data_IF_632385441914
#
_entry.id   IF_632385441914
#
_cell.length_a   1.000
_cell.length_b   1.000
_cell.length_c   1.000
_cell.angle_alpha   90.00
_cell.angle_beta   90.00
_cell.angle_gamma   90.00
#
_symmetry.space_group_name_H-M   'P 1'
#
loop_
_entity.id
_entity.type
_entity.pdbx_description
1 polymer ?
#
# COMPACT_ATOMS: atom_id res chain seq x y z
N UNK A 1 -13.56 14.38 -1.82
CA UNK A 1 -13.75 14.66 -3.84
C UNK A 1 -13.36 12.97 -4.30
N UNK A 2 -13.60 12.46 -5.62
CA UNK A 2 -13.70 11.05 -6.35
C UNK A 2 -11.74 11.30 -6.13
N UNK A 3 -11.28 10.38 -6.16
CA UNK A 3 -9.89 9.84 -6.17
C UNK A 3 -8.70 10.79 -7.01
N UNK A 4 -9.77 10.38 -8.74
CA UNK A 4 -9.52 10.85 -9.45
C UNK A 4 -9.02 12.33 -9.60
N UNK A 5 -9.97 12.87 -9.01
CA UNK A 5 -9.57 14.24 -9.45
C UNK A 5 -8.36 14.84 -8.07
N UNK A 6 -8.17 14.20 -7.05
CA UNK A 6 -6.84 14.38 -6.48
C UNK A 6 -5.41 14.23 -6.79
N UNK A 7 -5.56 12.66 -7.53
CA UNK A 7 -4.54 12.82 -8.47
C UNK A 7 -4.28 13.43 -10.07
N UNK A 8 -5.22 14.30 -10.23
CA UNK A 8 -5.04 14.42 -11.11
C UNK A 8 -4.65 16.28 -11.26
N UNK A 9 -4.82 16.91 -10.01
CA UNK A 9 -4.50 17.66 -9.38
C UNK A 9 -2.55 17.51 -9.52
N UNK A 10 -2.35 16.06 -8.75
CA UNK A 10 -1.22 16.19 -8.06
C UNK A 10 -0.13 16.11 -9.05
N UNK A 11 -0.32 15.18 -10.75
CA UNK A 11 0.18 14.62 -11.54
C UNK A 11 0.21 16.09 -12.52
N UNK A 12 -0.90 17.24 -11.89
CA UNK A 12 -0.47 18.33 -13.22
C UNK A 12 0.93 19.43 -12.46
N UNK A 13 1.65 19.13 -11.19
CA UNK A 13 2.49 19.86 -10.56
C UNK A 13 3.83 18.75 -10.56
N UNK A 14 4.50 19.60 -11.02
CA UNK A 14 5.84 18.48 -11.18
C UNK A 14 6.33 17.84 -9.38
N UNK A 15 6.38 19.09 -8.85
CA UNK A 15 6.79 18.63 -7.38
C UNK A 15 5.33 18.58 -6.44
N UNK A 16 4.38 18.12 -6.67
CA UNK A 16 3.58 17.51 -6.19
C UNK A 16 3.49 15.57 -6.88
N UNK A 17 3.39 15.37 -7.91
CA UNK A 17 4.00 14.70 -8.41
C UNK A 17 5.03 13.55 -7.91
N UNK A 18 6.28 14.26 -7.61
CA UNK A 18 7.61 13.67 -7.25
C UNK A 18 6.90 13.23 -5.66
N UNK A 19 6.71 14.16 -4.84
CA UNK A 19 6.32 13.87 -3.80
C UNK A 19 5.19 12.72 -3.63
N UNK A 20 4.33 12.55 -4.45
CA UNK A 20 3.19 11.49 -4.97
C UNK A 20 3.89 10.80 -4.69
N UNK A 21 5.16 10.36 -5.85
CA UNK A 21 5.59 9.03 -6.04
C UNK A 21 7.04 8.86 -4.73
N UNK A 22 7.26 9.17 -4.14
CA UNK A 22 7.99 9.08 -3.24
C UNK A 22 6.98 8.82 -1.95
N UNK A 23 5.51 8.77 -1.70
CA UNK A 23 4.85 8.70 -0.83
C UNK A 23 4.40 7.20 -0.83
N UNK A 24 4.35 7.03 -2.59
CA UNK A 24 3.82 5.73 -3.03
C UNK A 24 5.22 4.98 -2.54
N UNK A 25 6.05 5.27 -3.17
CA UNK A 25 7.28 4.47 -3.10
C UNK A 25 7.67 4.24 -1.09
N UNK A 26 7.95 5.23 0.04
CA UNK A 26 7.65 4.83 0.85
C UNK A 26 6.82 4.08 1.50
N UNK A 27 5.19 3.66 1.05
CA UNK A 27 4.48 2.62 1.45
C UNK A 27 4.57 1.37 0.91
N UNK A 28 5.15 1.39 -0.36
CA UNK A 28 5.67 -0.33 -0.84
C UNK A 28 6.81 -0.96 0.47
N UNK A 29 7.58 0.40 0.83
CA UNK A 29 9.22 0.16 1.40
C UNK A 29 8.52 -0.36 2.75
N UNK A 30 7.38 0.46 3.34
CA UNK A 30 6.76 0.19 4.65
C UNK A 30 6.16 -1.59 4.64
N UNK A 31 4.98 -1.63 3.62
CA UNK A 31 4.70 -2.59 3.36
C UNK A 31 5.85 -4.12 3.22
N UNK A 32 6.65 -4.08 2.42
CA UNK A 32 8.09 -4.69 2.39
C UNK A 32 8.47 -5.42 3.88
N UNK A 33 9.30 -4.15 4.34
CA UNK A 33 9.22 -4.17 6.00
C UNK A 33 8.48 -4.47 6.97
N UNK A 34 6.72 -4.90 6.50
CA UNK A 34 6.27 -5.31 7.59
C UNK A 34 6.01 -6.57 7.45
N UNK A 35 5.80 -7.25 6.08
CA UNK A 35 5.89 -8.22 5.45
C UNK A 35 7.35 -8.94 6.01
N UNK A 36 8.41 -8.65 6.27
CA UNK A 36 9.64 -9.26 6.48
C UNK A 36 9.63 -9.68 7.83
N UNK A 37 9.02 -8.62 8.41
CA UNK A 37 8.75 -8.45 9.86
C UNK A 37 7.41 -9.72 10.38
N UNK A 38 7.03 -9.67 9.47
CA UNK A 38 5.70 -11.38 9.71
C UNK A 38 6.46 -12.41 9.52
N UNK A 39 7.55 -12.83 9.41
CA UNK A 39 8.38 -13.87 9.27
C UNK A 39 8.19 -14.86 10.32
N UNK A 40 7.98 -16.20 10.32
CA UNK A 40 8.66 -16.90 10.98
C UNK A 40 9.97 -17.12 11.61
N UNK A 41 10.45 -17.27 12.85
CA UNK A 41 12.11 -17.60 13.07
C UNK A 41 12.73 -18.29 12.42
N UNK A 42 11.65 -19.77 11.70
CA UNK A 42 12.86 -20.78 11.50
C UNK A 42 11.78 -21.27 10.21
N UNK A 43 10.24 -20.76 9.92
CA UNK A 43 9.69 -21.79 9.13
C UNK A 43 9.30 -20.78 8.27
N UNK A 44 9.69 -19.55 7.22
CA UNK A 44 10.25 -19.40 6.29
C UNK A 44 9.41 -19.55 5.04
N UNK A 45 8.56 -19.34 4.57
CA UNK A 45 7.90 -19.93 3.60
C UNK A 45 8.44 -19.05 2.20
N UNK A 46 8.45 -19.51 1.22
CA UNK A 46 8.69 -18.99 -0.32
C UNK A 46 7.74 -17.52 -0.52
N UNK A 47 6.27 -17.69 -0.43
CA UNK A 47 5.71 -16.80 -0.68
C UNK A 47 5.98 -15.63 0.43
N UNK A 48 5.82 -15.63 1.38
CA UNK A 48 6.42 -14.30 2.42
C UNK A 48 7.99 -13.49 1.90
N UNK A 49 9.18 -14.33 1.37
CA UNK A 49 10.40 -13.89 1.10
C UNK A 49 10.21 -13.36 -0.44
N UNK A 50 9.40 -13.97 -1.46
CA UNK A 50 8.68 -13.59 -2.72
C UNK A 50 8.05 -12.19 -2.66
N UNK A 51 7.10 -11.73 -2.17
CA UNK A 51 6.38 -10.89 -1.44
C UNK A 51 7.17 -9.71 -1.18
N UNK A 52 8.16 -9.92 0.17
CA UNK A 52 8.59 -8.78 0.12
C UNK A 52 9.35 -8.45 -0.68
N UNK A 53 10.09 -9.27 -1.21
CA UNK A 53 11.28 -8.93 -2.42
C UNK A 53 10.51 -7.94 -3.46
N UNK A 54 9.42 -8.50 -3.93
CA UNK A 54 8.49 -7.75 -4.69
C UNK A 54 8.33 -6.54 -4.69
N UNK A 55 7.96 -6.17 -3.47
CA UNK A 55 7.48 -5.30 -2.71
C UNK A 55 8.38 -4.09 -2.48
N UNK A 56 10.15 -4.17 -2.03
CA UNK A 56 11.22 -3.74 -2.26
C UNK A 56 11.49 -3.43 -3.70
N UNK A 57 11.03 -3.94 -4.39
CA UNK A 57 11.43 -3.87 -5.59
C UNK A 57 10.39 -3.10 -6.12
N UNK A 58 9.20 -2.72 -5.82
CA UNK A 58 8.20 -1.79 -6.44
C UNK A 58 9.02 -0.44 -5.67
N UNK A 59 8.94 -0.15 -4.55
CA UNK A 59 9.45 1.05 -3.76
C UNK A 59 10.44 1.25 -4.30
N UNK A 60 11.54 0.54 -5.13
CA UNK A 60 12.71 1.23 -5.93
C UNK A 60 12.56 1.53 -7.30
N UNK A 61 11.60 0.94 -7.92
CA UNK A 61 11.00 1.38 -9.04
C UNK A 61 10.09 2.80 -8.95
N UNK A 62 9.41 2.60 -8.38
CA UNK A 62 8.43 4.30 -7.64
C UNK A 62 9.90 5.23 -7.93
N UNK A 63 11.16 5.22 -7.12
CA UNK A 63 11.75 5.96 -7.12
C UNK A 63 12.80 6.65 -8.43
N UNK A 64 12.75 4.96 -9.64
CA UNK A 64 13.03 5.44 -10.56
C UNK A 64 12.25 5.88 -11.55
N UNK A 65 11.03 6.13 -11.22
CA UNK A 65 10.25 6.82 -11.59
C UNK A 65 10.11 8.26 -11.78
N UNK A 66 10.15 9.01 -10.24
CA UNK A 66 10.62 10.12 -9.60
C UNK A 66 11.58 10.73 -10.44
N UNK A 67 12.56 9.98 -10.65
CA UNK A 67 14.09 10.05 -11.48
C UNK A 67 13.76 10.87 -12.53
N UNK A 68 12.44 10.66 -13.33
CA UNK A 68 12.00 11.38 -14.86
C UNK A 68 11.08 12.65 -14.62
N UNK A 69 10.83 12.77 -13.82
CA UNK A 69 10.71 14.31 -13.44
C UNK A 69 11.93 15.52 -13.13
N UNK A 70 12.59 15.07 -11.81
CA UNK A 70 13.33 15.62 -11.54
C UNK A 70 14.49 14.83 -10.06
N UNK A 71 15.57 14.65 -11.43
CA UNK A 71 16.55 13.68 -10.25
C UNK A 71 17.08 14.31 -8.96
N UNK A 72 16.82 15.63 -8.34
CA UNK A 72 17.07 16.14 -7.03
C UNK A 72 16.11 16.46 -6.41
N UNK A 73 15.50 15.68 -6.26
CA UNK A 73 13.91 15.79 -5.76
C UNK A 73 13.79 14.71 -4.44
N UNK A 74 13.30 14.98 -3.63
CA UNK A 74 12.41 13.89 -2.90
C UNK A 74 13.39 12.64 -2.78
N UNK A 75 14.90 12.90 -2.16
CA UNK A 75 16.05 11.70 -1.81
C UNK A 75 15.28 11.10 -1.00
N UNK A 76 14.87 11.17 0.16
CA UNK A 76 14.62 10.81 1.20
C UNK A 76 13.09 10.39 1.56
N UNK A 77 12.79 9.67 2.73
CA UNK A 77 11.35 10.13 3.33
C UNK A 77 11.27 10.90 4.00
N UNK A 78 11.83 11.97 4.32
CA UNK A 78 11.17 12.97 5.63
C UNK A 78 10.06 12.96 5.20
N UNK A 79 9.68 14.36 5.81
CA UNK A 79 7.86 14.90 6.13
C UNK A 79 8.04 16.00 5.02
N UNK A 80 8.83 16.73 4.86
CA UNK A 80 8.83 17.89 4.01
C UNK A 80 8.82 17.14 2.15
N UNK A 81 9.12 15.89 2.13
CA UNK A 81 9.18 14.82 0.85
C UNK A 81 8.16 14.06 0.76
N UNK A 82 7.53 14.15 1.67
CA UNK A 82 6.12 13.34 1.25
C UNK A 82 4.79 14.29 1.34
N UNK A 83 3.51 13.30 0.66
CA UNK A 83 2.17 13.56 0.62
C UNK A 83 1.79 13.64 1.97
N UNK A 84 1.11 13.95 2.78
CA UNK A 84 0.44 13.97 4.01
C UNK A 84 0.81 13.34 5.02
N UNK A 85 2.28 13.65 4.98
CA UNK A 85 3.68 12.49 5.69
C UNK A 85 3.06 11.76 7.64
N UNK A 86 2.10 12.56 8.11
CA UNK A 86 1.52 11.86 9.33
C UNK A 86 0.47 10.75 9.23
N UNK A 87 -0.27 11.15 8.01
CA UNK A 87 -1.07 9.80 7.45
C UNK A 87 -0.89 8.94 6.85
N UNK A 88 -0.01 9.25 6.02
CA UNK A 88 1.39 7.93 5.20
C UNK A 88 1.61 6.98 6.04
N UNK A 89 2.70 7.79 6.94
CA UNK A 89 3.42 6.86 7.92
C UNK A 89 2.56 6.05 8.83
N UNK A 90 1.56 6.93 9.84
CA UNK A 90 0.81 5.46 10.17
C UNK A 90 0.02 4.76 9.75
N UNK A 91 -0.23 4.81 8.26
CA UNK A 91 -1.18 4.36 7.56
C UNK A 91 -1.23 2.74 7.28
N UNK A 92 0.01 1.94 7.56
CA UNK A 92 -0.07 1.03 7.72
C UNK A 92 0.29 0.01 9.20
N UNK A 93 0.77 0.70 9.92
CA UNK A 93 0.90 0.75 11.17
C UNK A 93 -0.71 0.92 12.55
N UNK A 94 -1.39 1.46 11.60
CA UNK A 94 -2.71 1.83 12.35
C UNK A 94 -3.58 0.51 11.88
N UNK A 95 -3.78 0.26 10.26
CA UNK A 95 -4.15 -0.79 9.79
C UNK A 95 -4.14 -2.10 10.69
N UNK A 96 -2.70 -2.29 10.61
CA UNK A 96 -2.08 -3.53 11.46
C UNK A 96 -2.84 -3.70 12.82
N UNK A 97 -2.77 -2.85 13.93
CA UNK A 97 -3.28 -2.19 14.78
C UNK A 97 -4.63 -2.80 15.21
N UNK A 98 -5.47 -2.27 14.19
CA UNK A 98 -7.04 -1.96 13.77
C UNK A 98 -7.11 -3.44 13.52
N UNK A 99 -6.53 -4.20 12.98
CA UNK A 99 -6.67 -5.31 12.03
C UNK A 99 -6.11 -7.03 13.39
N UNK A 100 -5.37 -6.89 14.29
CA UNK A 100 -5.03 -7.40 14.89
C UNK A 100 -5.98 -7.54 16.62
N UNK A 101 -6.27 -6.36 16.50
CA UNK A 101 -7.82 -6.29 17.62
C UNK A 101 -8.64 -7.06 17.43
N UNK A 102 -9.48 -7.04 15.73
CA UNK A 102 -10.20 -7.71 15.30
C UNK A 102 -10.01 -8.97 15.54
N UNK A 103 -8.54 -9.53 14.64
CA UNK A 103 -8.53 -10.77 15.25
C UNK A 103 -8.33 -11.53 16.08
N UNK A 104 -7.78 -10.72 17.13
CA UNK A 104 -8.17 -11.56 18.57
C UNK A 104 -9.71 -11.61 19.40
N UNK A 105 -10.43 -10.37 18.71
CA UNK A 105 -11.82 -10.56 19.55
C UNK A 105 -12.53 -12.10 18.72
N UNK A 106 -12.35 -12.11 17.56
CA UNK A 106 -13.39 -12.74 15.94
C UNK A 106 -12.24 -14.74 16.33
N UNK A 107 -10.85 -14.80 16.48
CA UNK A 107 -10.03 -16.40 16.13
C UNK A 107 -9.32 -16.42 17.70
N UNK A 108 -9.71 -15.77 18.63
CA UNK A 108 -8.79 -16.11 20.44
C UNK A 108 -7.16 -16.39 19.42
N UNK A 109 -6.51 -15.37 18.45
CA UNK A 109 -5.00 -16.00 18.14
C UNK A 109 -4.26 -15.10 19.28
N UNK A 110 -3.24 -15.72 19.31
CA UNK A 110 -1.85 -14.94 19.97
C UNK A 110 -0.58 -15.14 19.48
N UNK A 111 0.48 -14.69 19.48
CA UNK A 111 1.98 -14.87 19.55
C UNK A 111 2.13 -14.91 17.86
N UNK A 112 2.83 -16.02 17.48
CA UNK A 112 2.99 -15.63 16.07
C UNK A 112 1.66 -16.41 15.21
N UNK A 113 0.67 -16.87 15.72
CA UNK A 113 -0.63 -17.39 14.69
C UNK A 113 -1.27 -15.93 14.30
N UNK A 114 -1.37 -14.51 15.16
CA UNK A 114 -2.14 -14.01 15.21
C UNK A 114 -1.59 -12.56 14.40
N UNK A 115 0.18 -12.78 14.79
CA UNK A 115 1.34 -12.31 13.51
C UNK A 115 0.34 -12.44 12.21
N UNK A 116 0.73 -13.41 11.65
CA UNK A 116 0.53 -14.40 10.54
C UNK A 116 -1.17 -13.97 10.09
N UNK A 117 -1.45 -14.24 10.58
CA UNK A 117 -3.27 -13.52 10.37
C UNK A 117 -3.31 -12.19 9.85
N UNK A 118 -2.56 -11.49 10.86
CA UNK A 118 -2.61 -10.01 10.63
C UNK A 118 -2.00 -9.79 9.40
N UNK A 119 -0.55 -10.33 8.97
CA UNK A 119 0.18 -10.39 7.64
C UNK A 119 -0.95 -10.71 6.48
N UNK A 120 -1.64 -11.69 6.81
CA UNK A 120 -2.78 -12.30 5.31
C UNK A 120 -3.87 -11.12 5.15
N UNK A 121 -4.56 -10.98 6.68
CA UNK A 121 -5.58 -9.78 5.94
C UNK A 121 -5.53 -8.33 5.82
N UNK A 122 -4.22 -7.61 6.56
CA UNK A 122 -3.68 -6.42 5.89
C UNK A 122 -3.66 -6.32 5.40
N UNK A 123 -2.37 -7.37 4.64
CA UNK A 123 -1.53 -7.57 3.27
C UNK A 123 -2.69 -7.80 1.68
N UNK A 124 -3.59 -8.36 1.86
CA UNK A 124 -4.80 -8.58 1.26
C UNK A 124 -5.54 -7.25 1.35
N UNK A 125 -6.20 -6.59 2.32
CA UNK A 125 -6.65 -5.45 2.15
C UNK A 125 -5.88 -3.86 1.66
N UNK A 126 -4.46 -4.09 1.76
CA UNK A 126 -3.49 -3.18 0.99
C UNK A 126 -4.05 -3.81 -0.80
N UNK A 127 -3.57 -5.16 -0.96
CA UNK A 127 -3.77 -5.49 -1.97
C UNK A 127 -4.76 -4.89 -3.14
N UNK A 128 -5.87 -5.20 -2.75
CA UNK A 128 -8.07 -4.84 -3.26
C UNK A 128 -7.08 -3.08 -2.92
N UNK A 129 -6.52 -2.23 -2.12
CA UNK A 129 -6.46 -0.72 -2.38
C UNK A 129 -5.35 -0.73 -3.95
N UNK A 130 -4.94 -1.41 -3.53
CA UNK A 130 -3.16 -0.95 -4.92
C UNK A 130 -3.69 -1.51 -6.03
N UNK A 131 -4.96 -2.53 -5.95
CA UNK A 131 -5.44 -3.10 -7.29
C UNK A 131 -6.74 -1.83 -7.66
N UNK A 132 -7.14 -0.69 -6.75
CA UNK A 132 -7.62 0.33 -7.23
C UNK A 132 -7.03 1.54 -7.69
N UNK A 133 -6.15 1.90 -6.84
CA UNK A 133 -5.49 2.77 -7.15
C UNK A 133 -4.22 2.96 -8.23
N UNK A 134 -3.52 1.77 -8.44
CA UNK A 134 -2.98 1.94 -9.56
C UNK A 134 -2.79 1.80 -11.05
N UNK A 135 -4.12 1.16 -11.46
CA UNK A 135 -5.01 1.79 -12.64
C UNK A 135 -5.26 2.97 -12.93
N UNK A 136 -6.04 3.28 -11.92
CA UNK A 136 -6.55 5.18 -12.17
C UNK A 136 -5.61 5.96 -12.04
N UNK A 137 -4.35 5.59 -11.67
CA UNK A 137 -3.21 6.58 -11.69
C UNK A 137 -2.62 6.30 -13.09
N UNK A 138 -2.67 5.07 -13.27
CA UNK A 138 -1.99 5.05 -14.96
C UNK A 138 -2.66 5.09 -15.50
N UNK A 139 -4.09 5.78 -15.90
CA UNK A 139 -4.93 6.52 -16.90
C UNK A 139 -4.78 8.01 -16.83
N UNK A 140 -4.91 8.31 -15.87
CA UNK A 140 -3.99 9.62 -15.52
C UNK A 140 -2.87 10.04 -16.05
N UNK A 141 -1.48 9.37 -15.46
CA UNK A 141 -0.73 9.42 -16.34
C UNK A 141 -0.45 9.29 -17.94
N UNK A 142 -1.20 8.56 -18.39
CA UNK A 142 -1.56 7.92 -19.94
C UNK A 142 -2.32 9.52 -20.97
N UNK A 143 -3.26 10.08 -19.88
CA UNK A 143 -4.12 10.61 -20.50
C UNK A 143 -3.17 12.57 -20.66
N UNK A 144 -2.02 12.67 -19.04
CA UNK A 144 -1.28 13.51 -19.45
C UNK A 144 -0.01 13.21 -20.23
N UNK A 145 0.06 12.25 -20.61
CA UNK A 145 1.40 11.91 -21.57
C UNK A 145 2.33 11.83 -20.50
N UNK A 146 2.71 11.31 -19.22
CA UNK A 146 3.50 11.60 -18.67
C UNK A 146 4.44 10.12 -18.84
N UNK A 147 5.67 11.32 -18.27
CA UNK A 147 6.97 9.83 -18.88
C UNK A 147 7.04 8.56 -17.99
N UNK A 148 6.25 9.35 -16.51
CA UNK A 148 6.05 8.04 -15.48
C UNK A 148 5.43 7.17 -15.83
N UNK A 149 5.57 5.46 -15.19
CA UNK A 149 4.43 4.82 -15.83
C UNK A 149 4.88 3.68 -14.39
N UNK A 150 3.45 3.25 -14.14
CA UNK A 150 3.16 2.18 -13.35
C UNK A 150 2.96 0.60 -13.71
N UNK A 151 2.44 0.85 -14.85
CA UNK A 151 2.04 -0.56 -15.68
C UNK A 151 2.70 -1.44 -15.25
N UNK A 152 3.80 -2.03 -14.86
CA UNK A 152 4.99 -3.04 -14.07
C UNK A 152 4.56 -3.46 -12.67
N UNK A 153 3.75 -2.68 -12.15
CA UNK A 153 3.59 -2.57 -10.80
C UNK A 153 1.92 -3.12 -11.09
N UNK A 154 1.07 -2.48 -11.35
CA UNK A 154 -0.08 -3.45 -12.15
C UNK A 154 -0.17 -4.71 -12.30
N UNK A 155 0.36 -5.34 -12.93
CA UNK A 155 1.11 -6.67 -13.57
C UNK A 155 1.15 -7.79 -12.78
N UNK A 156 2.16 -7.15 -11.80
CA UNK A 156 2.66 -7.80 -10.21
C UNK A 156 1.73 -7.88 -9.39
N UNK A 157 0.77 -7.25 -8.89
CA UNK A 157 -0.45 -6.40 -7.85
C UNK A 157 -1.36 -7.78 -8.44
N UNK A 158 -1.76 -7.98 -9.34
CA UNK A 158 -2.31 -8.68 -9.58
C UNK A 158 -2.51 -10.82 -9.41
N UNK A 159 -0.65 -10.85 -9.35
CA UNK A 159 -0.41 -12.12 -8.55
C UNK A 159 -0.06 -12.08 -6.99
N UNK A 160 -0.13 -10.77 -6.35
CA UNK A 160 0.16 -10.87 -5.45
C UNK A 160 -1.48 -10.83 -4.79
N UNK A 161 -2.56 -10.28 -5.13
CA UNK A 161 -4.03 -10.63 -4.71
C UNK A 161 -4.72 -12.26 -4.80
N UNK A 162 -3.83 -12.69 -6.10
CA UNK A 162 -4.83 -14.20 -6.39
C UNK A 162 -4.16 -14.86 -4.97
N UNK A 163 -2.23 -14.64 -4.71
CA UNK A 163 -1.38 -15.41 -3.77
C UNK A 163 -2.85 -15.18 -2.46
N UNK A 164 -2.89 -14.05 -2.20
CA UNK A 164 -3.60 -13.54 -1.02
C UNK A 164 -4.86 -13.99 -0.53
N UNK A 165 -5.66 -14.36 -1.87
CA UNK A 165 -6.87 -15.02 -1.33
C UNK A 165 -6.75 -16.45 -1.75
N UNK A 166 -5.78 -17.71 -1.92
CA UNK A 166 -5.76 -18.71 -1.38
C UNK A 166 -5.25 -18.71 -0.46
N UNK A 167 -4.39 -17.60 0.00
CA UNK A 167 -3.97 -18.24 1.43
C UNK A 167 -5.07 -17.47 2.40
N UNK A 168 -5.99 -16.91 2.27
CA UNK A 168 -7.62 -16.76 3.34
C UNK A 168 -8.26 -17.85 3.03
N UNK A 169 -8.57 -18.67 1.96
CA UNK A 169 -9.30 -19.61 1.80
C UNK A 169 -8.85 -20.43 2.61
N UNK A 170 -7.68 -21.09 2.61
CA UNK A 170 -7.12 -21.98 3.41
C UNK A 170 -7.16 -21.94 5.06
N UNK A 171 -6.70 -20.41 5.53
CA UNK A 171 -6.73 -19.82 7.00
C UNK A 171 -8.32 -20.20 7.03
N UNK A 172 -9.32 -20.09 6.78
CA UNK A 172 -10.80 -19.80 7.83
C UNK A 172 -11.87 -19.85 6.45
N UNK A 173 -12.92 -20.73 6.74
CA UNK A 173 -13.92 -21.22 5.51
C UNK A 173 -14.69 -19.82 5.72
N UNK A 174 -14.49 -19.23 7.02
CA UNK A 174 -15.83 -17.19 7.12
C UNK A 174 -14.46 -16.49 6.61
N UNK A 175 -13.33 -17.02 5.55
CA UNK A 175 -12.36 -15.53 5.52
C UNK A 175 -13.23 -14.51 5.09
N UNK A 176 -13.87 -14.44 4.11
CA UNK A 176 -14.76 -13.13 3.13
C UNK A 176 -15.29 -12.36 4.01
N UNK A 177 -15.85 -12.73 5.21
CA UNK A 177 -16.55 -11.92 6.29
C UNK A 177 -16.01 -11.39 6.74
N UNK A 178 -14.83 -11.58 7.61
CA UNK A 178 -13.73 -11.18 8.18
C UNK A 178 -12.70 -10.14 7.08
N UNK A 179 -12.38 -10.95 5.74
CA UNK A 179 -12.05 -9.98 4.98
C UNK A 179 -12.52 -8.44 4.95
N UNK A 180 -13.67 -8.59 3.94
CA UNK A 180 -15.11 -7.79 3.83
C UNK A 180 -14.86 -6.53 5.59
N UNK A 181 -15.01 -7.10 6.41
CA UNK A 181 -14.55 -6.45 8.06
C UNK A 181 -13.44 -4.96 8.30
N UNK A 182 -12.72 -6.14 7.43
CA UNK A 182 -11.24 -4.91 7.52
C UNK A 182 -11.19 -4.27 6.35
N UNK A 183 -11.30 -4.78 5.32
CA UNK A 183 -12.03 -3.36 3.87
C UNK A 183 -12.42 -2.72 4.43
N UNK A 184 -13.43 -2.80 5.03
CA UNK A 184 -14.27 -1.51 5.77
C UNK A 184 -13.10 -0.65 6.59
N UNK A 185 -12.64 -1.42 7.65
CA UNK A 185 -11.48 -0.29 8.47
C UNK A 185 -10.41 -0.01 7.66
N UNK A 186 -10.03 -0.61 6.44
CA UNK A 186 -9.04 0.03 5.87
C UNK A 186 -9.88 1.26 4.78
N UNK A 187 -10.63 1.14 4.51
CA UNK A 187 -11.92 2.06 3.40
C UNK A 187 -11.91 3.15 4.48
N UNK A 188 -12.03 3.66 5.67
CA UNK A 188 -12.48 4.46 6.36
C UNK A 188 -11.05 5.23 6.19
N UNK A 189 -10.07 4.45 6.45
CA UNK A 189 -8.05 4.80 6.95
C UNK A 189 -7.97 5.57 5.33
N UNK A 190 -8.16 5.36 4.39
CA UNK A 190 -7.80 5.91 2.81
C UNK A 190 -8.89 7.24 3.16
N UNK A 191 -10.05 7.16 3.23
CA UNK A 191 -10.82 7.79 3.07
C UNK A 191 -10.37 9.91 4.22
N UNK A 192 -9.83 9.21 5.33
CA UNK A 192 -9.04 9.96 5.95
C UNK A 192 -8.08 10.32 5.51
N UNK A 193 -6.55 9.48 4.70
CA UNK A 193 -5.59 9.59 4.20
C UNK A 193 -5.67 10.78 2.66
N UNK A 194 -6.98 10.48 2.18
CA UNK A 194 -7.33 11.32 0.87
C UNK A 194 -7.49 12.82 1.45
N UNK A 195 -8.61 13.15 2.34
CA UNK A 195 -8.75 13.95 3.20
C UNK A 195 -7.26 14.88 2.92
N UNK A 196 -6.56 14.26 4.19
CA UNK A 196 -5.07 14.48 4.21
C UNK A 196 -4.55 15.74 2.83
N UNK A 197 -4.67 14.86 1.81
CA UNK A 197 -3.84 14.97 0.70
C UNK A 197 -4.40 15.98 0.07
N UNK A 198 -6.11 16.24 0.05
CA UNK A 198 -6.88 17.15 -0.17
C UNK A 198 -6.33 18.86 0.41
N UNK A 199 -6.16 18.65 1.83
CA UNK A 199 -5.69 19.83 2.45
C UNK A 199 -4.45 20.01 2.17
N UNK A 200 -3.06 19.52 1.91
CA UNK A 200 -2.44 19.43 1.43
C UNK A 200 -1.79 20.04 0.09
N UNK A 201 -2.50 19.99 -0.81
CA UNK A 201 -2.82 20.30 -2.03
C UNK A 201 -3.31 21.58 -1.97
N UNK A 202 -4.33 22.21 -1.77
CA UNK A 202 -5.07 22.87 -1.27
C UNK A 202 -4.37 24.03 -0.48
N UNK A 203 -3.29 23.74 -0.06
CA UNK A 203 -2.21 24.73 0.96
C UNK A 203 -1.07 25.23 -0.17
#
# INVERSE_FOLDING_TARGET
>A
MQLVSVLENIVSDNILHSKWLNTLSYMENAGAKKISASEHKEEVTLLILKHAAEEHRHAYYLKKQLAKLDENVCKTYSNAELLAPNHTKYYLNNLDVKVCRYLKQHFNLSGYDLKFAAYLFVTYAIEVRADELYPIYQDILTAKQSRVTVKSIILEEEGHLEEMLNQLREFSLDWEKHANEIIKIEQQMFTDWMMGLEMEIAS
#
